data_IF_284237309765
#
_entry.id   IF_284237309765
#
_cell.length_a   1.000
_cell.length_b   1.000
_cell.length_c   1.000
_cell.angle_alpha   90.00
_cell.angle_beta   90.00
_cell.angle_gamma   90.00
#
_symmetry.space_group_name_H-M   'P 1'
#
loop_
_entity.id
_entity.type
_entity.pdbx_description
1 polymer ?
#
# COMPACT_ATOMS: atom_id res chain seq x y z
N UNK A 1 0.93 -4.71 -22.93
CA UNK A 1 1.97 -5.46 -22.41
C UNK A 1 0.99 -6.64 -21.16
N UNK A 2 0.65 -7.69 -21.43
CA UNK A 2 0.13 -8.57 -20.06
C UNK A 2 0.97 -8.82 -18.74
N UNK A 3 0.42 -8.00 -17.66
CA UNK A 3 1.46 -8.79 -16.49
C UNK A 3 1.33 -10.09 -16.65
N UNK A 4 2.29 -10.78 -16.54
CA UNK A 4 2.52 -12.30 -16.11
C UNK A 4 1.45 -12.03 -14.85
N UNK A 5 0.63 -13.14 -14.43
CA UNK A 5 -0.01 -13.35 -13.29
C UNK A 5 0.63 -14.17 -12.38
N UNK A 6 1.77 -13.78 -11.90
CA UNK A 6 2.37 -14.42 -11.29
C UNK A 6 1.55 -15.47 -10.45
N UNK A 7 1.94 -16.80 -10.46
CA UNK A 7 1.28 -17.86 -9.45
C UNK A 7 2.09 -17.87 -8.13
N UNK A 8 1.55 -16.91 -7.26
CA UNK A 8 1.52 -16.85 -5.88
C UNK A 8 1.05 -17.98 -5.20
N UNK A 9 1.89 -19.37 -4.89
CA UNK A 9 1.06 -20.24 -4.76
C UNK A 9 1.02 -19.83 -2.87
N UNK A 10 -0.34 -21.16 -2.44
CA UNK A 10 -0.46 -21.04 -0.80
C UNK A 10 1.29 -21.33 -0.43
N UNK A 11 1.73 -22.13 -0.42
CA UNK A 11 3.26 -22.50 0.11
C UNK A 11 3.91 -21.27 0.65
N UNK A 12 3.83 -19.80 0.09
CA UNK A 12 4.48 -18.61 0.49
C UNK A 12 3.92 -18.40 2.22
N UNK A 13 2.67 -18.76 2.92
CA UNK A 13 1.95 -18.99 4.13
C UNK A 13 2.99 -19.39 5.24
N UNK A 14 2.99 -21.03 4.57
CA UNK A 14 3.65 -21.58 5.29
C UNK A 14 4.90 -21.22 5.90
N UNK A 15 5.56 -20.02 5.90
CA UNK A 15 6.82 -19.63 6.03
C UNK A 15 6.83 -18.52 7.46
N UNK A 16 5.57 -18.09 7.17
CA UNK A 16 5.53 -17.01 8.14
C UNK A 16 5.36 -17.12 9.64
N UNK A 17 5.35 -16.35 10.43
CA UNK A 17 5.00 -16.81 11.96
C UNK A 17 3.63 -16.66 12.42
N UNK A 18 3.50 -17.70 13.01
CA UNK A 18 2.13 -18.37 13.00
C UNK A 18 1.34 -17.08 14.09
N UNK A 19 2.36 -17.24 15.14
CA UNK A 19 1.79 -15.84 16.34
C UNK A 19 1.10 -14.50 15.58
N UNK A 20 1.82 -14.41 14.74
CA UNK A 20 1.82 -12.94 13.73
C UNK A 20 0.40 -12.97 12.54
N UNK A 21 0.55 -14.21 11.96
CA UNK A 21 -0.64 -14.75 11.53
C UNK A 21 -1.86 -14.42 12.16
N UNK A 22 -1.57 -15.22 13.21
CA UNK A 22 -3.12 -15.80 14.09
C UNK A 22 -3.62 -14.12 15.13
N UNK A 23 -2.18 -13.32 15.15
CA UNK A 23 -3.14 -12.00 15.98
C UNK A 23 -3.46 -10.81 14.91
N UNK A 24 -2.93 -11.14 13.25
CA UNK A 24 -3.40 -10.42 12.30
C UNK A 24 -5.29 -10.84 11.57
N UNK A 25 -5.10 -12.07 12.69
CA UNK A 25 -6.24 -12.94 11.88
C UNK A 25 -7.50 -12.21 12.92
N UNK A 26 -7.03 -12.87 14.20
CA UNK A 26 -7.93 -12.36 15.32
C UNK A 26 -8.20 -10.95 15.41
N UNK A 27 -7.62 -9.63 14.71
CA UNK A 27 -7.60 -8.29 14.37
C UNK A 27 -9.03 -8.02 13.09
N UNK A 28 -8.67 -9.15 12.11
CA UNK A 28 -8.99 -8.65 10.97
C UNK A 28 -10.38 -10.01 10.86
N UNK A 29 -11.65 -9.67 11.68
CA UNK A 29 -12.35 -11.38 11.60
C UNK A 29 -13.20 -11.70 10.30
N UNK A 30 -13.74 -12.20 9.78
CA UNK A 30 -14.10 -12.55 8.48
C UNK A 30 -13.42 -12.59 7.16
N UNK A 31 -12.19 -12.64 6.95
CA UNK A 31 -10.93 -12.60 6.16
C UNK A 31 -10.76 -13.38 6.25
N UNK A 32 -9.96 -14.01 5.02
CA UNK A 32 -8.85 -15.50 5.08
C UNK A 32 -7.58 -14.65 4.87
N UNK A 33 -6.55 -15.49 5.61
CA UNK A 33 -5.27 -15.20 6.25
C UNK A 33 -4.46 -14.21 4.50
N UNK A 34 -5.46 -15.03 3.36
CA UNK A 34 -4.48 -14.44 2.09
C UNK A 34 -5.05 -12.64 2.10
N UNK A 35 -6.05 -12.75 2.10
CA UNK A 35 -7.03 -11.15 2.30
C UNK A 35 -5.83 -10.40 3.53
N UNK A 36 -5.98 -10.71 4.40
CA UNK A 36 -5.04 -10.34 5.09
C UNK A 36 -3.58 -9.83 4.94
N UNK A 37 -2.62 -10.81 4.69
CA UNK A 37 -1.36 -10.82 3.84
C UNK A 37 -1.82 -9.60 2.37
N UNK A 38 -2.30 -9.49 1.50
CA UNK A 38 -2.32 -8.98 0.94
C UNK A 38 -2.60 -7.66 1.07
N UNK A 39 -3.47 -7.26 2.02
CA UNK A 39 -4.10 -5.78 2.51
C UNK A 39 -2.83 -5.22 3.34
N UNK A 40 -2.11 -6.22 3.83
CA UNK A 40 -0.68 -5.42 4.73
C UNK A 40 0.60 -5.23 3.80
N UNK A 41 0.13 -5.90 2.96
CA UNK A 41 1.82 -5.99 1.81
C UNK A 41 1.02 -4.40 1.06
N UNK A 42 0.32 -4.11 0.78
CA UNK A 42 -0.45 -2.83 0.45
C UNK A 42 -0.18 -1.84 0.84
N UNK A 43 -0.52 -2.02 2.75
CA UNK A 43 0.06 -0.80 2.91
C UNK A 43 1.29 -0.61 3.19
N UNK A 44 2.20 -1.53 3.34
CA UNK A 44 3.35 -1.29 3.18
C UNK A 44 4.38 -0.40 1.93
N UNK A 45 3.69 -0.90 0.83
CA UNK A 45 3.71 -0.19 -0.23
C UNK A 45 3.76 0.82 -0.15
N UNK A 46 2.66 1.20 0.04
CA UNK A 46 1.85 2.54 0.17
C UNK A 46 2.80 2.82 1.37
N UNK A 47 2.92 2.69 2.37
CA UNK A 47 3.93 3.48 3.28
C UNK A 47 5.42 3.67 2.59
N UNK A 48 5.56 2.95 2.24
CA UNK A 48 7.40 2.71 1.28
C UNK A 48 7.47 4.08 0.11
N UNK A 49 6.20 4.18 -0.88
CA UNK A 49 5.83 5.21 -1.57
C UNK A 49 5.91 6.68 -0.50
N UNK A 50 5.24 6.21 -0.28
CA UNK A 50 4.92 8.24 0.89
C UNK A 50 6.52 8.71 1.20
N UNK A 51 7.15 7.68 1.78
CA UNK A 51 8.52 7.97 2.59
C UNK A 51 9.20 8.99 1.37
N UNK A 52 9.47 7.93 0.29
CA UNK A 52 10.01 8.27 -1.05
C UNK A 52 9.24 9.76 -1.46
N UNK A 53 7.69 10.06 -1.53
CA UNK A 53 7.51 10.96 -1.83
C UNK A 53 8.09 12.13 -1.07
N UNK A 54 7.77 12.03 0.46
CA UNK A 54 8.37 12.62 1.31
C UNK A 54 9.73 13.49 1.31
N UNK A 55 10.54 12.47 0.95
CA UNK A 55 12.40 12.35 0.61
C UNK A 55 12.49 13.65 -0.73
N UNK A 56 11.20 13.84 -1.12
CA UNK A 56 11.35 14.61 -2.39
C UNK A 56 11.31 15.83 -1.76
N UNK A 57 10.35 16.32 -0.79
CA UNK A 57 10.00 17.58 0.23
C UNK A 57 11.49 18.60 -0.16
N UNK A 58 10.91 19.55 -0.84
CA UNK A 58 12.46 20.50 -0.38
C UNK A 58 13.01 20.06 -1.86
N UNK A 59 13.02 19.17 -2.22
CA UNK A 59 14.17 19.25 -3.36
C UNK A 59 14.09 19.27 -4.92
N UNK A 60 12.45 19.39 -4.98
CA UNK A 60 11.72 20.06 -6.08
C UNK A 60 11.35 21.35 -6.05
N UNK A 61 11.71 22.01 -7.30
CA UNK A 61 11.14 23.49 -7.66
C UNK A 61 9.78 23.13 -7.59
N UNK A 62 8.78 23.67 -7.38
CA UNK A 62 6.74 23.40 -7.71
C UNK A 62 7.27 25.05 -8.54
N UNK A 63 6.11 25.30 -9.22
CA UNK A 63 6.46 26.07 -10.49
C UNK A 63 4.48 26.39 -10.47
N UNK A 64 4.28 26.02 -10.39
CA UNK A 64 2.61 26.01 -10.08
C UNK A 64 2.14 26.79 -9.76
N UNK A 65 0.56 28.12 -9.77
CA UNK A 65 -0.27 28.73 -9.46
C UNK A 65 -1.01 27.97 -8.01
N UNK A 66 -0.90 27.99 -7.13
CA UNK A 66 -1.47 27.40 -5.70
C UNK A 66 -3.04 28.09 -5.85
N UNK A 67 -3.37 29.70 -6.32
CA UNK A 67 -5.02 30.10 -6.34
C UNK A 67 -5.27 29.68 -7.70
N UNK A 68 -4.73 29.57 -8.43
CA UNK A 68 -5.37 29.09 -10.65
C UNK A 68 -5.97 27.39 -9.87
N UNK A 69 -5.11 26.79 -9.05
CA UNK A 69 -5.46 25.53 -9.23
C UNK A 69 -6.78 24.75 -8.28
N UNK A 70 -6.98 26.25 -7.35
CA UNK A 70 -7.98 26.16 -6.30
C UNK A 70 -9.08 27.04 -6.62
N UNK A 71 -9.16 27.51 -8.00
CA UNK A 71 -10.31 28.04 -8.03
C UNK A 71 -11.20 27.70 -9.23
N UNK A 72 -10.83 26.65 -9.69
CA UNK A 72 -11.71 25.82 -10.47
C UNK A 72 -12.49 24.56 -9.54
N UNK A 73 -12.77 24.84 -8.14
CA UNK A 73 -13.54 24.39 -7.65
C UNK A 73 -14.53 25.06 -7.30
N UNK A 74 -15.84 24.97 -8.23
CA UNK A 74 -16.85 25.75 -8.42
C UNK A 74 -18.09 24.91 -8.01
N UNK A 75 -18.59 24.45 -6.95
CA UNK A 75 -19.58 23.66 -6.51
C UNK A 75 -20.63 23.66 -7.35
#
# INVERSE_FOLDING_TARGET
>A
MAKAKSNISQANLANLDPELVEEAMKLNKGMTPEEVLNKALRHYIIGVKNKELLDMKGKIYWDGDLNEMRSNRSF
#
